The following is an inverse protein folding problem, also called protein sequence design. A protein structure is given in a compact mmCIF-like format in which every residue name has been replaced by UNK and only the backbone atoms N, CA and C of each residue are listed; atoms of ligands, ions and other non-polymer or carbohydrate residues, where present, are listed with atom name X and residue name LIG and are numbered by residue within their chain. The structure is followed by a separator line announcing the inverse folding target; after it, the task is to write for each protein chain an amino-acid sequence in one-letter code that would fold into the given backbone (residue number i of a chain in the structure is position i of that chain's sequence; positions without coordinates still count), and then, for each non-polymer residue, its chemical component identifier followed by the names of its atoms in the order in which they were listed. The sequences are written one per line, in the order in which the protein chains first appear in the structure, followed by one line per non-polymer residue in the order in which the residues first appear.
data_IF_500645831402
#
_entry.id   IF_500645831402
#
_cell.length_a   1.000
_cell.length_b   1.000
_cell.length_c   1.000
_cell.angle_alpha   90.00
_cell.angle_beta   90.00
_cell.angle_gamma   90.00
#
_symmetry.space_group_name_H-M   'P 1'
#
loop_
_entity.id
_entity.type
_entity.pdbx_description
1 polymer ?
#
# COMPACT_ATOMS: atom_id res chain seq x y z
N UNK A 1 -15.40 -15.71 -30.49
CA UNK A 1 -14.19 -16.36 -30.16
C UNK A 1 -12.64 -15.72 -30.89
N UNK A 2 -13.22 -14.60 -31.98
CA UNK A 2 -12.00 -13.89 -32.90
C UNK A 2 -11.55 -12.71 -32.13
N UNK A 3 -12.76 -12.25 -31.53
CA UNK A 3 -12.49 -10.96 -30.42
C UNK A 3 -11.66 -10.94 -28.97
N UNK A 4 -11.95 -12.33 -28.57
CA UNK A 4 -10.89 -12.81 -27.43
C UNK A 4 -9.49 -12.94 -27.49
N UNK A 5 -8.98 -13.36 -28.63
CA UNK A 5 -7.48 -13.62 -29.06
C UNK A 5 -7.10 -12.25 -29.46
N UNK A 6 -7.49 -11.25 -30.54
CA UNK A 6 -7.00 -10.25 -30.66
C UNK A 6 -6.93 -9.33 -29.33
N UNK A 7 -7.90 -9.06 -28.04
CA UNK A 7 -7.32 -8.41 -26.91
C UNK A 7 -6.20 -8.99 -26.13
N UNK A 8 -5.66 -10.21 -26.52
CA UNK A 8 -4.25 -10.86 -25.95
C UNK A 8 -3.39 -10.27 -26.24
N UNK A 9 -3.19 -10.45 -27.42
CA UNK A 9 -1.57 -10.07 -27.93
C UNK A 9 -1.40 -8.72 -27.42
N UNK A 10 -2.40 -7.56 -27.33
CA UNK A 10 -2.17 -6.40 -27.20
C UNK A 10 -2.13 -6.04 -25.15
N UNK A 11 -1.96 -6.96 -24.80
CA UNK A 11 -2.10 -6.62 -23.36
C UNK A 11 -1.06 -6.24 -22.63
N UNK A 12 -1.25 -4.61 -22.06
CA UNK A 12 0.02 -4.10 -21.19
C UNK A 12 0.37 -5.17 -20.12
N UNK A 13 0.02 -6.10 -19.56
CA UNK A 13 0.54 -6.91 -18.30
C UNK A 13 1.03 -8.19 -19.31
N UNK A 14 1.14 -8.24 -20.75
CA UNK A 14 2.14 -9.37 -21.11
C UNK A 14 3.45 -8.43 -21.25
N UNK A 15 3.56 -7.39 -21.11
CA UNK A 15 4.83 -6.40 -21.13
C UNK A 15 5.65 -6.13 -19.86
N UNK A 16 4.56 -6.49 -18.55
CA UNK A 16 5.11 -6.26 -17.49
C UNK A 16 5.81 -7.65 -16.98
N UNK A 17 6.90 -8.21 -16.45
CA UNK A 17 7.84 -9.17 -16.19
C UNK A 17 8.13 -8.91 -14.70
N UNK A 18 8.67 -7.55 -14.52
CA UNK A 18 9.32 -7.15 -13.22
C UNK A 18 8.37 -5.73 -13.13
N UNK A 19 8.42 -5.22 -11.66
CA UNK A 19 8.40 -4.11 -11.27
C UNK A 19 9.27 -2.79 -11.86
N UNK A 20 10.28 -3.14 -12.59
CA UNK A 20 10.97 -1.83 -13.56
C UNK A 20 10.13 -1.87 -14.93
N UNK A 21 9.96 -2.87 -15.67
CA UNK A 21 8.83 -2.73 -16.40
C UNK A 21 7.86 -1.75 -16.70
N UNK A 22 6.98 -2.14 -15.31
CA UNK A 22 5.90 -0.81 -14.55
C UNK A 22 6.36 0.34 -14.60
N UNK A 23 7.41 0.80 -14.11
CA UNK A 23 8.42 2.35 -13.96
C UNK A 23 8.50 2.81 -15.05
N UNK A 24 8.36 2.07 -16.37
CA UNK A 24 8.43 2.45 -17.68
C UNK A 24 7.02 2.77 -18.35
N UNK A 25 6.04 2.59 -17.73
CA UNK A 25 4.37 3.01 -17.95
C UNK A 25 4.07 4.66 -17.39
N UNK A 26 3.41 5.26 -18.37
CA UNK A 26 2.66 6.35 -17.89
C UNK A 26 1.55 6.12 -16.83
N UNK A 27 1.26 6.82 -16.43
CA UNK A 27 0.12 6.57 -15.33
C UNK A 27 -1.55 5.96 -16.24
N UNK A 28 -1.75 6.37 -17.21
CA UNK A 28 -3.06 5.81 -18.25
C UNK A 28 -2.76 4.24 -18.15
N UNK A 29 -1.16 4.02 -18.82
CA UNK A 29 -0.84 2.59 -19.00
C UNK A 29 -0.75 1.72 -17.67
N UNK A 30 -0.43 2.11 -16.30
CA UNK A 30 -0.66 1.72 -15.19
C UNK A 30 -2.04 1.52 -14.83
N UNK A 31 -3.01 2.29 -14.95
CA UNK A 31 -4.53 1.97 -14.91
C UNK A 31 -4.83 0.51 -15.56
N UNK A 32 -4.63 0.89 -17.06
CA UNK A 32 -4.66 -0.14 -17.54
C UNK A 32 -4.10 -1.80 -17.32
N UNK A 33 -2.95 -1.83 -16.59
CA UNK A 33 -2.39 -2.80 -16.42
C UNK A 33 -3.07 -3.40 -15.11
N UNK A 34 -3.88 -2.64 -14.24
CA UNK A 34 -4.52 -2.85 -12.91
C UNK A 34 -5.79 -3.66 -13.37
N UNK A 35 -6.27 -3.08 -14.09
CA UNK A 35 -7.46 -3.44 -14.96
C UNK A 35 -7.32 -5.29 -15.27
N UNK A 36 -5.91 -5.28 -16.25
CA UNK A 36 -5.90 -6.63 -16.67
C UNK A 36 -5.22 -7.43 -15.94
N UNK A 37 -4.99 -7.08 -14.71
CA UNK A 37 -3.92 -7.90 -13.42
C UNK A 37 -4.83 -8.16 -12.39
N UNK A 38 -6.03 -7.34 -12.13
CA UNK A 38 -7.39 -7.70 -11.69
C UNK A 38 -8.28 -8.50 -12.36
N UNK A 39 -8.30 -8.86 -13.45
CA UNK A 39 -8.76 -10.12 -14.44
C UNK A 39 -7.65 -11.44 -14.15
N UNK A 40 -6.52 -11.31 -14.20
CA UNK A 40 -6.04 -12.49 -14.03
C UNK A 40 -5.93 -12.77 -12.58
N UNK A 41 -5.93 -12.41 -11.62
CA UNK A 41 -6.44 -12.48 -10.06
C UNK A 41 -7.87 -13.31 -10.22
N UNK A 42 -8.51 -12.71 -10.81
CA UNK A 42 -9.70 -13.90 -10.88
C UNK A 42 -9.90 -15.06 -11.33
N UNK A 43 -9.41 -15.01 -12.84
CA UNK A 43 -8.73 -16.13 -13.73
C UNK A 43 -8.01 -17.07 -12.71
N UNK A 44 -7.30 -16.42 -12.30
CA UNK A 44 -6.10 -17.66 -11.18
C UNK A 44 -7.05 -18.51 -10.28
N UNK A 45 -7.50 -17.42 -9.36
CA UNK A 45 -7.93 -18.05 -8.37
C UNK A 45 -9.62 -18.36 -8.22
N UNK A 46 -10.27 -18.28 -9.26
CA UNK A 46 -11.36 -19.40 -9.76
C UNK A 46 -10.63 -20.73 -9.73
N UNK A 47 -9.69 -20.82 -10.04
CA UNK A 47 -9.24 -21.94 -10.47
C UNK A 47 -8.42 -23.16 -9.31
N UNK A 48 -7.55 -22.27 -8.89
CA UNK A 48 -6.60 -22.49 -7.28
C UNK A 48 -7.37 -22.46 -6.29
N UNK A 49 -8.04 -21.42 -6.01
CA UNK A 49 -8.93 -21.15 -4.61
C UNK A 49 -7.94 -20.01 -3.95
N UNK A 50 -8.57 -18.80 -3.04
CA UNK A 50 -7.76 -18.67 -2.32
C UNK A 50 -8.18 -17.24 -1.62
N UNK A 51 -6.88 -15.77 -1.33
CA UNK A 51 -7.86 -14.89 -0.90
C UNK A 51 -8.07 -13.99 -2.31
N UNK A 52 -9.27 -14.18 -2.60
CA UNK A 52 -9.80 -13.38 -4.17
C UNK A 52 -9.85 -11.66 -3.57
N UNK A 53 -10.57 -11.82 -2.70
CA UNK A 53 -11.25 -10.54 -2.20
C UNK A 53 -10.21 -9.52 -1.70
N UNK A 54 -9.39 -10.16 -0.75
CA UNK A 54 -8.39 -9.31 -0.26
C UNK A 54 -7.29 -9.06 -1.31
N UNK A 55 -7.06 -9.55 -2.39
CA UNK A 55 -6.24 -9.51 -3.18
C UNK A 55 -6.47 -8.25 -4.67
N UNK A 56 -8.21 -8.23 -4.69
CA UNK A 56 -8.57 -7.45 -5.49
C UNK A 56 -8.62 -5.91 -4.98
N UNK A 57 -9.07 -5.92 -3.29
CA UNK A 57 -9.11 -4.81 -3.07
C UNK A 57 -7.38 -4.39 -2.84
N UNK A 58 -6.77 -4.61 -3.39
CA UNK A 58 -5.20 -3.72 -3.44
C UNK A 58 -4.82 -4.14 -4.87
N UNK A 59 -4.98 -3.84 -6.18
CA UNK A 59 -4.77 -4.19 -7.14
C UNK A 59 -4.10 -2.98 -7.59
N UNK A 60 -4.59 -1.73 -7.62
CA UNK A 60 -4.20 -0.33 -7.88
C UNK A 60 -3.19 0.06 -6.70
N UNK A 61 -2.78 -0.78 -5.49
CA UNK A 61 -2.37 -0.18 -4.36
C UNK A 61 -1.15 -0.79 -5.10
N UNK A 62 -1.12 -1.80 -4.96
CA UNK A 62 -0.03 -2.78 -5.66
C UNK A 62 1.18 -2.48 -6.92
N UNK A 63 0.12 -2.27 -7.46
CA UNK A 63 0.57 -1.48 -8.84
C UNK A 63 1.59 -0.26 -8.98
N UNK A 64 0.76 0.72 -8.18
CA UNK A 64 1.09 1.94 -7.89
C UNK A 64 2.67 2.02 -6.92
N UNK A 65 2.58 0.96 -5.97
CA UNK A 65 3.58 0.78 -5.28
C UNK A 65 5.04 0.35 -5.46
N UNK A 66 4.76 -0.57 -6.80
CA UNK A 66 5.69 -0.75 -7.51
C UNK A 66 6.01 0.05 -8.75
N UNK A 67 5.38 0.92 -9.35
CA UNK A 67 5.63 1.96 -9.67
C UNK A 67 6.52 3.10 -9.55
N UNK A 68 6.27 3.54 -7.91
CA UNK A 68 6.80 4.17 -7.53
C UNK A 68 8.16 3.91 -6.66
N UNK A 69 8.30 2.58 -6.21
CA UNK A 69 9.45 2.36 -5.06
C UNK A 69 10.38 1.10 -6.07
N UNK A 70 11.45 1.76 -5.87
CA UNK A 70 12.32 0.72 -6.82
C UNK A 70 12.70 -0.88 -5.91
N UNK A 71 11.73 -1.81 -5.96
CA UNK A 71 11.76 -3.06 -5.55
C UNK A 71 12.46 -3.70 -6.34
N UNK A 72 13.26 -4.50 -6.10
CA UNK A 72 13.20 -5.34 -4.60
C UNK A 72 14.35 -4.51 -3.32
N UNK A 73 15.04 -2.95 -4.52
CA UNK A 73 15.97 -2.75 -3.50
C UNK A 73 15.43 -2.16 -2.02
N UNK A 74 13.86 -1.35 -2.52
CA UNK A 74 13.42 -0.76 -1.71
C UNK A 74 12.56 -2.09 -1.01
N UNK A 75 12.40 -1.93 0.47
CA UNK A 75 11.58 -3.30 1.21
C UNK A 75 10.24 -3.03 1.25
N UNK A 76 9.62 -4.22 0.14
CA UNK A 76 7.89 -3.87 0.27
C UNK A 76 7.23 -5.11 1.33
N UNK A 77 6.84 -5.03 2.36
CA UNK A 77 6.54 -5.81 3.18
C UNK A 77 5.18 -5.87 3.73
N UNK A 78 4.33 -6.97 2.53
CA UNK A 78 2.97 -7.60 2.80
C UNK A 78 2.68 -8.20 4.13
N UNK A 79 1.46 -7.18 5.28
CA UNK A 79 1.43 -7.98 6.54
C UNK A 79 0.56 -9.11 6.16
N UNK A 80 0.34 -9.99 6.88
CA UNK A 80 0.30 -11.43 6.81
C UNK A 80 0.55 -11.94 5.25
N UNK A 81 0.38 -11.21 4.02
CA UNK A 81 1.17 -11.82 2.96
C UNK A 81 -0.63 -12.11 2.11
N UNK A 82 -1.66 -12.25 2.80
CA UNK A 82 -2.80 -12.99 2.22
C UNK A 82 -2.99 -12.25 1.16
N UNK A 83 -2.98 -10.88 0.88
CA UNK A 83 -3.31 -9.76 0.02
C UNK A 83 -2.28 -9.96 -1.57
N UNK A 84 -1.52 -10.92 -1.21
CA UNK A 84 -0.40 -10.41 -2.35
C UNK A 84 -0.53 -11.20 -3.65
N UNK A 85 -1.50 -11.74 -4.15
CA UNK A 85 -1.59 -12.16 -5.02
C UNK A 85 -1.06 -11.25 -6.69
N UNK A 86 -1.44 -9.90 -6.52
CA UNK A 86 -1.24 -9.14 -7.77
C UNK A 86 0.39 -8.88 -7.45
N UNK A 87 1.02 -8.74 -6.49
CA UNK A 87 2.18 -8.89 -6.26
C UNK A 87 2.92 -9.84 -6.84
N UNK A 88 2.54 -11.29 -6.21
CA UNK A 88 3.68 -12.25 -7.27
C UNK A 88 3.15 -12.42 -8.75
N UNK A 89 2.48 -12.04 -9.27
CA UNK A 89 2.16 -11.76 -10.97
C UNK A 89 3.14 -10.90 -11.76
N UNK A 90 3.25 -9.59 -10.56
CA UNK A 90 4.33 -8.91 -11.61
C UNK A 90 5.73 -8.81 -11.03
N UNK A 91 6.09 -9.75 -9.64
CA UNK A 91 7.47 -10.43 -9.47
C UNK A 91 7.59 -11.44 -10.18
N UNK A 92 7.61 -11.79 -11.33
CA UNK A 92 8.37 -12.86 -11.82
C UNK A 92 7.77 -14.34 -11.48
N UNK A 93 6.10 -14.26 -10.82
CA UNK A 93 5.56 -15.32 -10.66
C UNK A 93 4.44 -15.63 -11.49
N UNK A 94 4.08 -15.05 -12.33
CA UNK A 94 2.74 -15.05 -13.30
C UNK A 94 2.81 -16.31 -13.78
N UNK A 95 3.53 -16.95 -14.07
CA UNK A 95 3.36 -18.57 -15.12
C UNK A 95 3.16 -19.64 -14.10
N UNK A 96 3.76 -19.04 -12.21
CA UNK A 96 3.53 -20.19 -11.84
C UNK A 96 2.10 -19.80 -10.61
N UNK A 97 1.58 -19.25 -11.27
CA UNK A 97 0.09 -18.77 -10.45
C UNK A 97 -0.76 -19.43 -10.41
N UNK A 98 -1.08 -20.71 -11.63
CA UNK A 98 -1.58 -21.66 -11.79
C UNK A 98 -1.10 -23.01 -10.44
N UNK A 99 -0.17 -22.59 -10.02
CA UNK A 99 0.83 -23.50 -9.08
C UNK A 99 0.16 -23.17 -7.74
N UNK A 100 -0.68 -21.86 -7.49
CA UNK A 100 -0.82 -21.02 -6.16
C UNK A 100 -1.48 -22.08 -5.20
N UNK A 101 -1.03 -22.27 -3.91
CA UNK A 101 -1.40 -23.34 -2.53
C UNK A 101 -1.61 -24.68 -2.78
N UNK A 102 -0.91 -25.35 -4.38
CA UNK A 102 -0.79 -26.77 -4.87
C UNK A 102 0.52 -27.27 -3.71
N UNK A 103 0.33 -28.50 -3.91
CA UNK A 103 1.52 -28.89 -3.54
C UNK A 103 2.72 -28.96 -4.02
N UNK A 104 3.67 -28.34 -3.50
CA UNK A 104 5.03 -28.15 -4.57
C UNK A 104 4.61 -26.69 -5.39
N UNK A 105 3.56 -26.49 -5.40
CA UNK A 105 3.33 -24.95 -6.05
C UNK A 105 3.99 -23.55 -5.05
N UNK A 106 3.61 -22.17 -5.04
CA UNK A 106 3.61 -21.56 -4.48
C UNK A 106 2.76 -21.28 -3.38
N UNK A 107 3.20 -20.46 -2.30
CA UNK A 107 2.79 -19.90 -1.38
C UNK A 107 1.76 -19.10 -1.63
N UNK A 108 0.23 -19.27 -1.00
CA UNK A 108 -0.61 -18.15 -1.00
C UNK A 108 -0.44 -17.02 0.08
N UNK A 109 0.92 -16.56 0.53
CA UNK A 109 1.60 -15.90 1.32
C UNK A 109 2.79 -15.17 0.55
N UNK A 110 3.33 -14.02 0.99
CA UNK A 110 4.83 -13.89 0.87
C UNK A 110 5.74 -14.87 0.78
N UNK A 111 6.90 -14.88 0.66
CA UNK A 111 7.76 -16.25 1.36
C UNK A 111 8.98 -16.28 0.59
N UNK A 112 10.02 -15.56 1.41
CA UNK A 112 11.63 -15.46 0.93
C UNK A 112 12.09 -15.91 0.14
N UNK A 113 12.27 -17.60 0.30
CA UNK A 113 12.58 -18.88 -0.62
C UNK A 113 11.98 -19.09 -2.08
N UNK A 114 10.85 -18.37 -2.42
CA UNK A 114 10.30 -18.04 -3.97
C UNK A 114 11.13 -16.60 -4.77
N UNK A 115 11.27 -15.71 -3.77
CA UNK A 115 11.32 -14.69 -4.17
C UNK A 115 12.09 -13.42 -3.75
N UNK A 116 13.44 -12.86 -4.38
CA UNK A 116 13.48 -11.33 -3.52
C UNK A 116 12.50 -10.66 -3.47
N UNK A 117 11.74 -10.25 -4.07
CA UNK A 117 10.66 -9.59 -3.91
C UNK A 117 9.91 -9.76 -2.80
N UNK A 118 10.10 -10.90 -2.03
CA UNK A 118 9.48 -11.45 -0.87
C UNK A 118 10.25 -11.11 0.16
N UNK A 119 10.78 -9.58 1.18
CA UNK A 119 11.73 -9.65 1.72
C UNK A 119 11.29 -10.05 3.04
N UNK A 120 10.37 -10.52 3.15
CA UNK A 120 9.77 -10.87 4.88
C UNK A 120 8.09 -12.06 4.40
N UNK A 121 8.25 -12.63 5.42
CA UNK A 121 6.93 -13.49 4.72
C UNK A 121 6.88 -14.50 6.10
N UNK A 122 5.71 -14.00 6.95
CA UNK A 122 5.12 -14.61 8.36
C UNK A 122 4.22 -15.60 8.52
N UNK A 123 2.98 -14.91 7.73
CA UNK A 123 1.37 -15.56 7.37
C UNK A 123 1.10 -15.31 8.45
N UNK A 124 1.69 -14.05 9.55
CA UNK A 124 1.02 -13.62 10.70
C UNK A 124 0.92 -12.47 10.50
N UNK A 125 0.02 -11.79 11.37
CA UNK A 125 -1.27 -10.66 11.52
C UNK A 125 0.46 -9.16 12.34
N UNK A 126 0.23 -8.40 11.89
CA UNK A 126 1.13 -7.27 12.77
C UNK A 126 1.94 -7.36 12.78
N UNK A 127 2.90 -8.06 12.23
CA UNK A 127 4.26 -8.27 11.95
C UNK A 127 4.97 -6.92 11.04
N UNK A 128 4.48 -6.57 10.23
CA UNK A 128 5.09 -6.18 9.09
C UNK A 128 5.83 -5.13 9.57
N UNK A 129 4.83 -3.89 10.01
CA UNK A 129 6.00 -2.37 10.80
C UNK A 129 7.23 -2.93 11.42
N UNK A 130 7.21 -4.10 12.55
CA UNK A 130 8.08 -4.40 13.09
C UNK A 130 9.57 -4.95 12.22
N UNK A 131 8.80 -5.70 11.05
CA UNK A 131 9.79 -6.31 10.17
C UNK A 131 10.92 -5.09 9.32
N UNK A 132 9.53 -4.04 8.88
CA UNK A 132 10.42 -2.72 8.16
C UNK A 132 11.53 -1.87 9.01
N UNK A 133 10.78 -1.79 9.95
CA UNK A 133 11.57 -1.13 11.01
C UNK A 133 12.74 -1.68 11.15
N UNK A 134 13.16 -2.99 11.20
CA UNK A 134 14.12 -3.85 11.14
C UNK A 134 15.09 -3.72 10.02
N UNK A 135 14.75 -3.53 8.76
CA UNK A 135 15.20 -3.45 6.82
C UNK A 135 15.58 -1.67 7.55
N UNK A 136 14.52 -0.71 7.89
CA UNK A 136 15.09 0.67 8.17
C UNK A 136 16.54 0.77 8.80
N UNK A 137 16.46 0.05 10.07
CA UNK A 137 18.04 0.27 11.03
C UNK A 137 19.05 -0.30 10.28
N UNK A 138 18.93 -1.44 9.47
CA UNK A 138 20.00 -1.98 8.91
C UNK A 138 20.60 -1.01 7.26
N UNK A 139 19.05 -0.23 6.98
CA UNK A 139 19.95 0.62 6.28
C UNK A 139 20.66 1.94 6.70
N UNK A 140 20.29 2.06 8.13
CA UNK A 140 21.08 3.02 9.08
C UNK A 140 22.71 2.65 9.03
N UNK A 141 22.62 1.42 9.75
CA UNK A 141 24.16 0.76 9.79
C UNK A 141 24.72 0.38 8.25
N UNK A 142 24.45 0.83 7.29
CA UNK A 142 25.26 0.58 6.43
C UNK A 142 24.89 -0.03 5.26
N UNK A 143 24.00 -0.93 5.70
CA UNK A 143 23.53 -2.15 4.60
C UNK A 143 22.70 -1.67 3.11
N UNK A 144 23.28 -2.36 2.54
CA UNK A 144 22.46 -2.03 1.03
C UNK A 144 20.79 -2.05 0.96
N UNK A 145 20.06 -1.35 1.77
CA UNK A 145 18.51 -1.57 1.76
C UNK A 145 17.93 -0.37 1.39
N UNK A 146 16.86 0.30 0.43
CA UNK A 146 16.30 1.21 -0.10
C UNK A 146 15.31 1.61 1.31
N UNK A 147 14.16 2.25 0.62
CA UNK A 147 13.01 2.85 1.20
C UNK A 147 12.24 1.19 1.89
N UNK A 148 12.02 1.32 3.12
CA UNK A 148 11.14 0.29 3.80
C UNK A 148 9.97 0.98 3.67
N UNK A 149 9.18 -0.54 2.96
CA UNK A 149 7.42 0.36 2.97
C UNK A 149 6.51 -1.29 3.85
N UNK A 150 5.97 -0.69 4.76
CA UNK A 150 5.16 -2.29 5.31
C UNK A 150 3.62 -1.99 5.01
N UNK A 151 2.70 -2.60 3.99
CA UNK A 151 1.55 -2.74 3.64
C UNK A 151 0.86 -3.25 5.44
N UNK A 152 -0.31 -2.80 6.01
CA UNK A 152 -1.05 -3.47 6.91
C UNK A 152 -2.30 -3.04 6.86
N UNK A 153 -3.02 -3.99 7.16
CA UNK A 153 -4.52 -4.05 7.47
C UNK A 153 -5.27 -3.14 8.60
N UNK A 154 -6.42 -2.92 8.02
CA UNK A 154 -7.47 -2.02 9.49
C UNK A 154 -7.20 -3.02 10.62
N UNK A 155 -7.71 -4.18 10.28
CA UNK A 155 -8.18 -5.15 11.29
C UNK A 155 -6.54 -5.49 12.05
N UNK A 156 -5.47 -5.75 11.51
CA UNK A 156 -4.13 -6.36 11.47
C UNK A 156 -3.62 -5.31 12.71
N UNK A 157 -3.51 -3.96 11.87
CA UNK A 157 -2.82 -2.56 12.92
C UNK A 157 -3.53 -2.78 14.46
N UNK A 158 -4.74 -3.07 14.77
CA UNK A 158 -5.28 -3.24 15.89
C UNK A 158 -4.51 -4.35 16.83
N UNK A 159 -3.76 -4.99 16.56
CA UNK A 159 -2.76 -5.67 17.65
C UNK A 159 -2.01 -5.55 18.28
N UNK A 160 -1.77 -5.51 19.86
CA UNK A 160 -0.91 -5.28 20.32
C UNK A 160 0.96 -5.10 20.05
N UNK A 161 1.18 -5.93 18.86
CA UNK A 161 2.14 -5.89 18.25
C UNK A 161 2.50 -4.92 17.38
N UNK A 162 1.43 -4.48 16.84
CA UNK A 162 1.29 -3.41 15.64
C UNK A 162 1.72 -2.02 16.32
N UNK A 163 0.57 -1.88 17.42
CA UNK A 163 0.72 -0.74 18.80
C UNK A 163 2.20 -0.23 19.15
N UNK A 164 3.32 -1.48 19.62
CA UNK A 164 4.94 -1.76 19.77
C UNK A 164 5.40 -0.78 18.96
N UNK A 165 5.47 -1.78 17.43
CA UNK A 165 5.75 -1.40 16.62
C UNK A 165 5.84 -0.08 15.90
N UNK A 166 4.51 0.77 15.92
CA UNK A 166 4.02 2.19 16.27
C UNK A 166 4.67 3.20 17.01
N UNK A 167 4.88 2.52 17.95
CA UNK A 167 5.70 3.55 19.34
C UNK A 167 7.06 3.49 18.63
N UNK A 168 7.42 2.10 18.37
CA UNK A 168 9.32 2.34 18.84
C UNK A 168 9.64 3.07 17.34
N UNK A 169 8.94 3.18 15.75
CA UNK A 169 9.12 3.94 15.04
C UNK A 169 9.31 5.36 15.27
N UNK A 170 7.72 5.84 15.64
CA UNK A 170 7.89 7.25 15.97
C UNK A 170 9.19 7.26 16.91
N UNK A 171 9.56 6.73 17.73
CA UNK A 171 11.17 6.95 18.94
C UNK A 171 12.19 6.90 17.84
N UNK A 172 12.39 5.93 17.00
CA UNK A 172 13.45 6.10 16.06
C UNK A 172 13.60 7.17 15.07
N UNK A 173 12.13 7.64 14.79
CA UNK A 173 12.35 8.85 14.00
C UNK A 173 12.60 8.99 12.44
N UNK A 174 12.80 7.27 11.84
CA UNK A 174 13.65 6.92 10.82
C UNK A 174 12.75 7.11 9.55
N UNK A 175 13.53 7.60 8.30
CA UNK A 175 12.41 7.08 7.15
C UNK A 175 12.07 6.07 6.60
N UNK A 176 10.63 6.16 7.07
CA UNK A 176 9.92 4.81 6.56
C UNK A 176 8.64 4.93 6.05
N UNK A 177 7.71 3.93 5.21
CA UNK A 177 6.91 4.03 5.02
C UNK A 177 5.67 3.15 5.77
N UNK A 178 4.41 3.28 6.16
CA UNK A 178 3.69 2.77 6.70
C UNK A 178 2.28 2.89 5.87
N UNK A 179 1.71 1.72 5.31
CA UNK A 179 0.60 2.12 4.61
C UNK A 179 -0.31 1.49 4.81
N UNK A 180 -1.34 1.75 5.43
CA UNK A 180 -3.18 1.18 5.70
C UNK A 180 -3.71 1.25 5.42
N UNK A 181 -3.70 -0.32 5.02
CA UNK A 181 -4.91 -0.56 4.13
C UNK A 181 -6.10 -0.46 4.79
N UNK A 182 -7.28 0.09 4.54
CA UNK A 182 -8.12 -0.09 5.51
C UNK A 182 -9.75 0.07 4.55
N UNK A 183 -10.34 -1.19 4.49
CA UNK A 183 -11.16 -1.35 3.62
C UNK A 183 -12.57 -1.64 4.38
N UNK A 184 -12.48 -1.68 6.14
CA UNK A 184 -13.29 -1.57 7.08
C UNK A 184 -13.88 -3.03 7.24
N UNK A 185 -13.31 -4.44 6.94
CA UNK A 185 -13.39 -5.33 6.92
C UNK A 185 -12.10 -6.19 6.82
N UNK A 186 -12.34 -6.96 8.20
CA UNK A 186 -11.75 -8.18 8.85
C UNK A 186 -12.24 -9.63 8.88
N UNK A 187 -12.44 -10.38 9.07
CA UNK A 187 -13.19 -11.85 9.24
C UNK A 187 -14.20 -11.28 9.35
N UNK A 188 -14.51 -10.36 10.41
CA UNK A 188 -15.86 -10.25 10.73
C UNK A 188 -16.11 -8.25 10.77
N UNK A 189 -17.01 -7.89 10.50
CA UNK A 189 -17.09 -6.20 10.86
C UNK A 189 -16.00 -6.27 12.05
N UNK A 190 -15.16 -4.84 11.77
CA UNK A 190 -14.14 -4.68 13.02
C UNK A 190 -14.56 -4.37 14.20
N UNK A 191 -14.35 -4.03 15.45
CA UNK A 191 -14.42 -3.43 16.58
C UNK A 191 -13.26 -3.17 17.38
N UNK A 192 -14.19 -2.58 18.85
CA UNK A 192 -12.99 -1.69 19.19
C UNK A 192 -12.38 -0.18 18.64
N UNK A 193 -11.95 0.64 20.03
CA UNK A 193 -11.78 1.92 19.67
C UNK A 193 -10.91 2.18 18.14
N UNK A 194 -9.82 1.71 18.33
CA UNK A 194 -9.07 1.92 16.85
C UNK A 194 -10.33 2.15 16.06
N UNK A 195 -11.24 1.13 15.25
CA UNK A 195 -11.98 0.48 13.88
C UNK A 195 -12.62 1.84 14.22
N UNK A 196 -13.88 2.48 15.34
CA UNK A 196 -14.23 3.24 15.78
C UNK A 196 -13.40 4.82 15.14
N UNK A 197 -12.36 4.78 15.80
CA UNK A 197 -11.08 6.42 15.90
C UNK A 197 -11.16 6.35 13.96
N UNK A 198 -10.95 4.85 13.10
CA UNK A 198 -10.58 4.75 11.80
C UNK A 198 -11.67 5.20 10.99
N UNK A 199 -12.99 4.86 11.22
CA UNK A 199 -14.10 5.25 10.75
C UNK A 199 -14.65 6.54 10.89
N UNK A 200 -14.03 7.38 11.86
CA UNK A 200 -14.34 8.57 12.08
C UNK A 200 -13.47 9.68 11.32
N UNK A 201 -12.27 9.09 10.89
CA UNK A 201 -11.60 9.68 10.36
C UNK A 201 -11.66 9.64 8.40
N UNK A 202 -12.32 8.48 8.17
CA UNK A 202 -12.81 8.49 6.90
C UNK A 202 -14.44 8.80 6.67
N UNK A 203 -14.90 9.52 7.40
CA UNK A 203 -16.23 10.20 7.56
C UNK A 203 -15.62 11.72 6.52
N UNK A 204 -16.72 12.26 5.79
CA UNK A 204 -16.27 13.28 5.00
C UNK A 204 -15.69 14.28 5.13
N UNK A 205 -14.97 14.63 6.41
CA UNK A 205 -14.35 16.10 6.58
C UNK A 205 -12.71 15.71 6.04
N UNK A 206 -12.37 14.78 5.73
CA UNK A 206 -11.04 14.33 5.34
C UNK A 206 -10.70 14.70 3.99
N UNK A 207 -11.67 13.90 3.11
CA UNK A 207 -11.37 13.71 1.90
C UNK A 207 -11.47 15.62 1.40
N UNK A 208 -12.49 16.55 2.06
CA UNK A 208 -12.10 17.89 2.04
C UNK A 208 -10.62 18.62 2.17
N UNK A 209 -9.79 17.95 2.90
CA UNK A 209 -8.32 18.41 3.76
C UNK A 209 -7.33 18.26 2.20
N UNK A 210 -7.81 16.80 1.79
CA UNK A 210 -6.86 16.69 0.82
C UNK A 210 -6.83 17.12 -0.36
N UNK A 211 -7.93 17.53 -1.01
CA UNK A 211 -7.85 18.63 -2.09
C UNK A 211 -7.84 20.11 -2.05
N UNK A 212 -8.09 20.66 -0.56
CA UNK A 212 -7.34 21.78 -0.48
C UNK A 212 -5.37 21.40 -0.19
N UNK A 213 -4.99 20.69 -0.15
CA UNK A 213 -3.68 19.76 0.13
C UNK A 213 -2.80 20.05 -1.29
N UNK A 214 -3.93 19.39 -2.04
CA UNK A 214 -3.23 19.39 -3.56
C UNK A 214 -3.08 20.49 -4.09
N UNK A 215 -4.24 21.54 -4.46
CA UNK A 215 -4.17 22.72 -4.71
C UNK A 215 -3.20 24.06 -4.07
N UNK A 216 -2.61 24.06 -2.66
CA UNK A 216 -1.60 24.42 -2.27
C UNK A 216 -0.29 24.12 -2.58
N UNK A 217 0.31 22.44 -2.76
CA UNK A 217 1.39 21.90 -3.41
C UNK A 217 1.64 22.73 -4.49
N UNK A 218 1.30 23.35 -5.44
CA UNK A 218 1.37 23.84 -7.05
C UNK A 218 2.25 25.20 -6.53
N UNK A 219 1.67 25.79 -5.48
CA UNK A 219 2.28 27.07 -4.90
C UNK A 219 3.79 26.74 -4.36
N UNK A 220 4.88 27.21 -4.95
CA UNK A 220 6.25 27.24 -4.25
C UNK A 220 6.29 28.17 -2.97
N UNK A 221 5.97 27.79 -2.36
CA UNK A 221 6.53 28.49 -0.88
C UNK A 221 8.14 28.18 0.05
N UNK A 222 8.51 28.99 0.32
CA UNK A 222 9.86 28.98 1.11
C UNK A 222 9.05 28.62 2.26
N UNK A 223 10.51 27.48 3.19
CA UNK A 223 9.97 26.82 4.17
C UNK A 223 9.57 27.38 5.36
N UNK A 224 9.95 28.37 5.32
CA UNK A 224 9.49 29.17 6.86
C UNK A 224 8.08 30.02 6.78
N UNK A 225 7.56 30.24 5.84
CA UNK A 225 6.05 29.78 5.46
C UNK A 225 5.56 28.88 5.52
N UNK A 226 5.69 27.79 5.38
CA UNK A 226 4.69 26.41 5.95
C UNK A 226 4.40 26.36 7.06
N UNK A 227 5.56 26.90 8.37
CA UNK A 227 5.16 26.68 9.68
C UNK A 227 3.86 27.67 10.04
N UNK A 228 4.05 29.31 9.76
CA UNK A 228 3.13 29.91 9.83
C UNK A 228 1.83 30.20 9.16
N UNK A 229 1.76 28.95 7.76
CA UNK A 229 0.56 28.70 7.16
C UNK A 229 -0.22 27.17 7.86
N UNK A 230 0.71 26.76 8.87
CA UNK A 230 0.23 25.73 9.47
C UNK A 230 -0.22 26.32 10.88
N UNK A 231 0.39 26.86 11.05
CA UNK A 231 -0.23 27.79 12.94
C UNK A 231 -1.15 28.99 12.25
N UNK A 232 -1.55 29.15 11.47
CA UNK A 232 -3.15 29.77 10.80
C UNK A 232 -4.05 29.03 10.34
N UNK A 233 -3.46 28.11 10.05
CA UNK A 233 -4.82 26.79 9.82
C UNK A 233 -5.54 26.16 11.25
N UNK A 234 -3.99 26.08 12.04
CA UNK A 234 -4.76 25.57 13.28
C UNK A 234 -5.68 26.60 14.13
N UNK A 235 -5.64 27.74 13.82
CA UNK A 235 -6.24 29.05 14.15
C UNK A 235 -7.34 29.18 13.84
N UNK A 236 -7.56 28.76 12.44
CA UNK A 236 -8.78 29.38 11.46
C UNK A 236 -9.80 28.19 11.44
N UNK A 237 -9.45 26.95 11.12
CA UNK A 237 -10.18 25.47 11.60
C UNK A 237 -11.00 25.17 13.06
N UNK A 238 -10.60 25.78 13.90
CA UNK A 238 -11.17 25.48 15.35
C UNK A 238 -11.04 24.04 16.08
N UNK A 239 -10.37 23.07 15.24
CA UNK A 239 -10.11 21.76 15.38
C UNK A 239 -8.40 21.31 15.06
N UNK A 240 -7.95 21.59 15.70
CA UNK A 240 -6.61 20.49 15.51
C UNK A 240 -6.13 19.93 16.36
N UNK A 241 -7.18 18.33 15.90
CA UNK A 241 -6.70 17.56 16.66
C UNK A 241 -5.61 16.55 16.25
N UNK A 242 -4.62 16.76 16.42
CA UNK A 242 -3.39 15.54 15.49
C UNK A 242 -4.19 14.28 15.66
N UNK A 243 -4.12 13.44 14.29
CA UNK A 243 -4.16 12.25 14.69
C UNK A 243 -3.40 11.66 15.68
N UNK A 244 -4.08 10.13 16.33
CA UNK A 244 -3.05 9.24 16.79
C UNK A 244 -2.03 8.76 16.03
N UNK A 245 -1.68 9.20 14.95
CA UNK A 245 -0.59 8.57 14.56
C UNK A 245 0.48 9.37 14.34
N UNK A 246 -0.15 10.78 14.43
CA UNK A 246 0.72 12.76 14.31
C UNK A 246 1.25 12.58 15.82
N UNK A 247 0.44 11.95 17.16
CA UNK A 247 0.96 11.72 18.33
C UNK A 247 2.05 11.36 18.30
N UNK A 248 1.72 9.87 17.64
CA UNK A 248 3.59 9.13 17.74
C UNK A 248 4.66 9.13 16.66
N UNK A 249 4.16 10.52 16.06
CA UNK A 249 5.31 10.99 15.27
C UNK A 249 5.41 10.83 13.94
N UNK A 250 3.98 9.98 13.57
CA UNK A 250 4.07 10.30 12.12
C UNK A 250 3.81 11.19 11.07
N UNK A 251 4.19 11.19 10.46
CA UNK A 251 3.61 12.37 9.18
C UNK A 251 2.55 11.53 8.75
N UNK A 252 1.30 11.74 8.60
CA UNK A 252 0.13 11.23 8.37
C UNK A 252 -0.47 12.11 7.22
N UNK A 253 -0.78 10.98 5.85
CA UNK A 253 -1.29 11.38 4.53
C UNK A 253 -2.43 10.45 4.22
N UNK A 254 -3.51 11.48 4.36
CA UNK A 254 -4.51 10.65 4.25
C UNK A 254 -6.13 10.94 4.97
N UNK A 255 -7.39 10.60 4.98
CA UNK A 255 -7.28 9.08 3.62
C UNK A 255 -7.42 9.63 2.11
N UNK A 256 -7.10 8.96 1.18
CA UNK A 256 -7.16 8.80 0.17
C UNK A 256 -7.70 7.32 -0.69
N UNK A 257 -8.52 7.52 -1.83
CA UNK A 257 -8.85 6.45 -3.03
C UNK A 257 -8.39 5.84 -3.17
N UNK A 258 -7.98 4.18 -2.76
CA UNK A 258 -7.13 3.07 -2.91
C UNK A 258 -7.35 2.64 -4.03
N UNK A 259 -8.66 2.79 -5.00
CA UNK A 259 -8.99 2.62 -6.54
C UNK A 259 -8.87 3.49 -7.64
N UNK A 260 -8.19 5.18 -7.25
CA UNK A 260 -8.09 6.20 -7.66
C UNK A 260 -6.46 5.99 -8.23
N UNK A 261 -6.10 5.35 -9.14
CA UNK A 261 -4.23 5.74 -9.48
C UNK A 261 -3.93 6.75 -9.72
N UNK A 262 -4.37 7.80 -10.01
CA UNK A 262 -3.66 9.16 -10.24
C UNK A 262 -3.72 9.57 -8.69
N UNK A 263 -4.62 9.48 -7.47
CA UNK A 263 -4.69 10.30 -6.26
C UNK A 263 -3.39 9.01 -5.68
N UNK A 264 -3.33 7.55 -5.96
CA UNK A 264 -2.15 6.78 -5.33
C UNK A 264 -0.53 7.48 -5.77
N UNK A 265 -0.60 7.31 -7.34
CA UNK A 265 0.52 7.44 -7.33
C UNK A 265 1.20 9.38 -7.08
N UNK A 266 0.11 10.18 -7.03
CA UNK A 266 0.42 11.59 -7.18
C UNK A 266 1.21 11.44 -5.21
N UNK A 267 0.31 10.95 -4.53
CA UNK A 267 0.29 10.90 -2.75
C UNK A 267 1.99 9.96 -2.79
N UNK A 268 1.94 8.88 -3.45
CA UNK A 268 3.25 7.61 -3.10
C UNK A 268 4.67 8.95 -4.09
N UNK A 269 4.60 9.33 -4.95
CA UNK A 269 5.90 9.87 -5.39
C UNK A 269 6.17 11.19 -4.42
N UNK A 270 4.97 11.74 -4.38
CA UNK A 270 5.34 13.27 -3.30
C UNK A 270 5.92 12.65 -1.95
N UNK A 271 5.08 11.25 -1.32
CA UNK A 271 6.00 10.88 -0.35
C UNK A 271 6.95 10.65 0.10
N UNK A 272 7.64 9.78 -1.26
CA UNK A 272 8.93 9.51 -1.64
C UNK A 272 9.90 9.93 -1.82
N UNK A 273 9.16 11.46 -2.01
CA UNK A 273 10.15 13.08 -2.33
C UNK A 273 10.66 13.46 -1.25
N UNK A 274 9.41 13.81 -0.27
CA UNK A 274 9.43 14.68 1.00
C UNK A 274 9.93 14.16 2.08
N UNK A 275 9.52 12.93 2.38
CA UNK A 275 9.01 12.68 3.38
C UNK A 275 10.85 12.08 3.94
N UNK A 276 10.94 12.73 5.43
CA UNK A 276 12.09 12.24 5.92
C UNK A 276 12.22 11.67 7.39
N UNK A 277 11.19 11.49 7.85
CA UNK A 277 10.82 10.65 9.26
C UNK A 277 9.94 9.73 8.65
N UNK A 278 9.32 9.06 9.36
CA UNK A 278 8.04 8.28 9.08
C UNK A 278 6.70 8.38 8.75
N UNK A 279 6.81 7.80 7.94
CA UNK A 279 5.25 8.54 7.61
C UNK A 279 4.06 7.49 7.19
N UNK A 280 2.88 7.72 7.38
CA UNK A 280 1.80 6.50 7.40
C UNK A 280 0.86 6.92 6.28
N UNK A 281 0.43 6.26 5.21
CA UNK A 281 -0.41 6.94 3.96
C UNK A 281 -1.16 5.75 4.50
N UNK A 282 -2.85 6.56 4.60
CA UNK A 282 -3.85 6.09 4.75
C UNK A 282 -4.66 5.97 3.40
N UNK A 283 -4.83 4.68 3.16
CA UNK A 283 -5.53 4.45 1.92
C UNK A 283 -6.58 3.37 2.16
N UNK A 284 -7.75 4.00 1.52
CA UNK A 284 -9.33 3.39 1.72
C UNK A 284 -9.70 2.70 0.43
N UNK A 285 -9.91 1.08 0.73
CA UNK A 285 -10.00 0.12 -0.08
C UNK A 285 -11.53 -0.37 -0.21
N UNK A 286 -11.69 -1.17 -1.48
CA UNK A 286 -13.17 -1.95 -1.01
C UNK A 286 -12.75 -3.57 -1.64
N UNK A 287 -13.24 -4.64 -0.17
CA UNK A 287 -13.00 -5.77 -0.21
C UNK A 287 -13.52 -6.46 -1.50
N UNK A 288 -12.61 -6.97 -2.51
CA UNK A 288 -13.46 -7.51 -3.57
C UNK A 288 -13.57 -6.51 -5.20
N UNK A 289 -12.99 -5.04 -4.84
CA UNK A 289 -13.41 -4.58 -6.32
C UNK A 289 -13.02 -4.58 -7.06
N UNK A 290 -14.30 -4.45 -8.21
CA UNK A 290 -14.49 -4.92 -9.32
C UNK A 290 -14.43 -6.08 -10.18
N UNK A 291 -15.36 -6.86 -9.02
CA UNK A 291 -15.71 -8.25 -8.80
C UNK A 291 -17.20 -7.97 -8.36
N UNK A 292 -18.20 -8.17 -9.35
CA UNK A 292 -19.77 -8.16 -9.14
C UNK A 292 -20.08 -9.19 -8.28
N UNK A 293 -19.68 -10.47 -8.37
CA UNK A 293 -20.31 -11.50 -6.96
C UNK A 293 -19.58 -11.09 -5.73
N UNK A 294 -18.63 -10.33 -5.16
CA UNK A 294 -17.79 -10.06 -4.59
C UNK A 294 -18.81 -9.51 -3.12
#
# INVERSE_FOLDING_TARGET
CKRMSNNLENSLLNKVKTPNDLRLLNDNQLDQVSKELRNEVIEVVSQTGGHLGSSLGVVELTVALHAVFNTPFDKLIWDVGHQCYPHKIITERRNDMRSLRQRGGISGFTKRSESEYDPFGAAHSSTSISAALGFTMARELGQPVGDTIAVIGDGSITAGMAYEALNNVGSENKRMFVILNDNEMSIAPPVGAMSSYLSTINSHQAFEKLKLFGEEIESHLPSTLREGARRARQLVTGRSQSTFFEDLGFNYLGPIDGHDMGQLLYVLRAAKFRSTGPTLIHVCTKKGHGYAPA
#
